data_IF_656838704993
#
_entry.id   IF_656838704993
#
_cell.length_a   1.000
_cell.length_b   1.000
_cell.length_c   1.000
_cell.angle_alpha   90.00
_cell.angle_beta   90.00
_cell.angle_gamma   90.00
#
_symmetry.space_group_name_H-M   'P 1'
#
loop_
_entity.id
_entity.type
_entity.pdbx_description
1 polymer ?
#
# COMPACT_ATOMS: atom_id res chain seq x y z
N UNK A 1 -17.19 13.17 -0.62
CA UNK A 1 -16.15 12.02 0.09
C UNK A 1 -15.35 13.11 0.88
N UNK A 2 -14.58 13.05 2.25
CA UNK A 2 -13.72 13.90 2.61
C UNK A 2 -12.75 13.94 2.57
N UNK A 3 -11.43 14.23 2.26
CA UNK A 3 -10.15 13.87 2.61
C UNK A 3 -9.51 14.62 3.13
N UNK A 4 -8.45 14.18 4.19
CA UNK A 4 -8.00 13.42 3.46
C UNK A 4 -8.63 12.47 4.26
N UNK A 5 -8.67 10.72 3.51
CA UNK A 5 -8.86 9.52 4.32
C UNK A 5 -8.19 8.70 3.92
N UNK A 6 -8.05 7.44 4.98
CA UNK A 6 -7.37 5.94 5.37
C UNK A 6 -7.83 5.19 4.07
N UNK A 7 -6.77 4.77 3.44
CA UNK A 7 -7.21 3.66 2.05
C UNK A 7 -7.15 2.09 2.37
N UNK A 8 -5.83 2.25 3.28
CA UNK A 8 -4.88 1.01 3.57
C UNK A 8 -4.68 1.17 5.69
N UNK A 9 -4.97 0.25 6.01
CA UNK A 9 -4.24 -0.35 7.26
C UNK A 9 -4.21 -1.45 7.35
N UNK A 10 -2.21 -1.76 7.97
CA UNK A 10 -2.55 -3.29 8.14
C UNK A 10 -1.56 -3.22 9.74
N UNK A 11 -1.89 -3.81 10.38
CA UNK A 11 -1.17 -3.94 11.95
C UNK A 11 -1.24 -5.52 11.65
N UNK A 12 0.22 -5.27 12.49
CA UNK A 12 0.90 -6.36 12.81
C UNK A 12 1.03 -5.99 14.16
N UNK A 13 1.56 -7.28 15.05
CA UNK A 13 1.91 -7.75 16.66
C UNK A 13 3.21 -6.39 16.75
N UNK A 14 4.36 -6.09 16.20
CA UNK A 14 5.32 -4.77 16.14
C UNK A 14 4.93 -3.72 15.27
N UNK A 15 3.99 -3.73 14.46
CA UNK A 15 4.24 -2.54 13.28
C UNK A 15 3.32 -2.50 12.87
N UNK A 16 2.94 -1.10 11.68
CA UNK A 16 1.95 -1.07 10.98
C UNK A 16 2.63 -0.33 9.35
N UNK A 17 1.49 -0.56 8.78
CA UNK A 17 1.99 0.11 7.39
C UNK A 17 0.27 0.85 7.03
N UNK A 18 0.19 1.99 7.28
CA UNK A 18 -0.59 3.15 6.70
C UNK A 18 -0.42 3.73 5.11
N UNK A 19 -1.73 3.76 4.36
CA UNK A 19 -2.06 4.49 3.19
C UNK A 19 -2.63 5.35 3.43
N UNK A 20 -2.73 7.05 3.34
CA UNK A 20 -3.56 8.14 3.30
C UNK A 20 -3.79 8.60 2.12
N UNK A 21 -5.08 8.64 1.42
CA UNK A 21 -5.62 9.56 0.27
C UNK A 21 -5.72 10.81 0.41
N UNK A 22 -4.83 11.59 0.46
CA UNK A 22 -4.86 13.26 0.02
C UNK A 22 -5.62 14.07 -0.65
N UNK A 23 -5.16 13.66 -1.74
CA UNK A 23 -5.74 14.16 -3.25
C UNK A 23 -6.11 12.94 -4.01
N UNK A 24 -6.73 13.13 -4.89
CA UNK A 24 -7.64 12.03 -6.01
C UNK A 24 -7.47 13.04 -7.39
N UNK A 25 -6.54 12.37 -8.46
CA UNK A 25 -7.06 13.21 -9.77
C UNK A 25 -7.83 12.77 -10.43
N UNK A 26 -9.15 13.17 -10.89
CA UNK A 26 -10.24 12.80 -11.77
C UNK A 26 -9.93 13.08 -13.79
N UNK A 27 -9.23 13.29 -13.68
CA UNK A 27 -8.51 13.93 -15.33
C UNK A 27 -8.09 12.41 -16.22
N UNK A 28 -8.63 11.43 -15.57
CA UNK A 28 -8.46 10.56 -16.52
C UNK A 28 -8.51 8.98 -15.64
N UNK A 29 -8.16 7.65 -16.20
CA UNK A 29 -8.00 6.79 -15.88
C UNK A 29 -6.13 6.76 -15.77
N UNK A 30 -5.86 6.46 -14.40
CA UNK A 30 -4.42 6.43 -14.42
C UNK A 30 -4.08 5.07 -15.32
N UNK A 31 -2.32 5.10 -15.32
CA UNK A 31 -1.91 4.23 -16.27
C UNK A 31 -1.77 2.33 -15.73
N UNK A 32 -2.65 2.17 -14.48
CA UNK A 32 -2.14 1.51 -13.79
C UNK A 32 -4.12 1.15 -13.73
N UNK A 33 -4.94 2.06 -13.94
CA UNK A 33 -6.26 1.82 -14.17
C UNK A 33 -6.88 2.29 -12.47
N UNK A 34 -8.30 2.96 -12.99
CA UNK A 34 -8.35 3.44 -11.93
C UNK A 34 -7.86 5.14 -11.85
N UNK A 35 -8.28 5.67 -10.49
CA UNK A 35 -7.62 7.22 -10.38
C UNK A 35 -6.46 7.77 -10.00
N UNK A 36 -5.56 8.63 -10.46
CA UNK A 36 -3.93 8.78 -10.00
C UNK A 36 -4.43 9.12 -8.82
N UNK A 37 -3.45 9.09 -7.81
CA UNK A 37 -3.82 9.66 -6.02
C UNK A 37 -2.52 9.99 -5.44
N UNK A 38 -2.29 11.13 -5.05
CA UNK A 38 -1.76 11.28 -4.35
C UNK A 38 -2.13 11.73 -2.67
N UNK A 39 -1.12 10.87 -1.68
CA UNK A 39 -1.53 10.57 -0.66
C UNK A 39 -0.03 10.19 0.50
N UNK A 40 -0.44 9.92 1.53
CA UNK A 40 1.02 9.76 2.33
C UNK A 40 0.97 8.24 2.71
N UNK A 41 2.35 7.52 2.75
CA UNK A 41 2.72 6.48 3.32
C UNK A 41 3.30 6.52 5.00
N UNK A 42 3.05 5.79 5.66
CA UNK A 42 3.07 5.65 7.43
C UNK A 42 3.45 4.09 7.45
N UNK A 43 5.30 4.02 7.39
CA UNK A 43 5.97 2.49 7.75
C UNK A 43 6.01 2.40 9.36
N UNK A 44 5.61 1.68 10.21
CA UNK A 44 6.48 1.18 11.28
C UNK A 44 6.36 -0.27 11.00
N UNK A 45 7.99 -0.79 11.96
CA UNK A 45 8.13 -2.09 11.60
C UNK A 45 9.80 -2.11 12.48
N UNK A 46 9.48 -2.73 13.55
CA UNK A 46 10.36 -2.28 14.79
C UNK A 46 11.01 -1.18 15.04
N UNK A 47 12.20 -0.88 14.74
CA UNK A 47 13.53 0.53 14.98
C UNK A 47 13.30 0.93 13.53
N UNK A 48 13.01 -0.02 12.29
CA UNK A 48 12.45 0.83 10.81
C UNK A 48 11.04 1.68 11.08
N UNK A 49 11.20 3.31 10.27
CA UNK A 49 10.08 3.97 10.68
C UNK A 49 9.98 5.14 9.11
N UNK A 50 8.96 4.90 8.65
CA UNK A 50 8.69 5.81 7.53
C UNK A 50 7.06 6.53 8.40
N UNK A 51 7.44 8.47 8.13
CA UNK A 51 6.36 9.03 8.63
C UNK A 51 6.02 10.30 7.71
N UNK A 52 4.78 9.93 7.42
CA UNK A 52 4.51 10.78 6.06
C UNK A 52 4.80 11.14 5.18
N UNK A 53 5.73 10.40 3.94
CA UNK A 53 6.63 10.26 3.07
C UNK A 53 5.20 10.31 2.12
N UNK A 54 5.53 11.01 1.09
CA UNK A 54 4.79 11.33 -0.48
C UNK A 54 4.49 10.14 -0.89
N UNK A 55 3.77 9.82 -1.39
CA UNK A 55 3.39 8.55 -2.22
C UNK A 55 2.43 8.86 -3.35
N UNK A 56 2.67 8.28 -4.72
CA UNK A 56 1.77 8.16 -5.79
C UNK A 56 1.31 7.22 -6.04
N UNK A 57 -0.02 6.93 -6.21
CA UNK A 57 -0.55 5.03 -6.51
C UNK A 57 -1.59 5.59 -7.31
N UNK A 58 -2.13 4.66 -7.98
CA UNK A 58 -3.11 4.58 -8.58
C UNK A 58 -4.86 3.99 -7.59
N UNK A 59 -5.77 4.19 -7.67
CA UNK A 59 -6.85 3.34 -7.02
C UNK A 59 -7.05 2.00 -7.33
N UNK A 60 -6.60 2.02 -8.92
CA UNK A 60 -6.93 0.68 -9.86
C UNK A 60 -5.25 -0.82 -8.71
N UNK A 61 -4.28 0.05 -8.57
CA UNK A 61 -3.71 -0.49 -7.72
C UNK A 61 -3.85 -1.38 -6.59
N UNK A 62 -4.69 -0.39 -5.62
CA UNK A 62 -4.96 -0.40 -4.69
C UNK A 62 -6.09 -1.64 -4.51
N UNK A 63 -7.07 -1.13 -5.25
CA UNK A 63 -8.10 -1.97 -5.92
C UNK A 63 -7.96 -3.81 -5.95
N UNK A 64 -6.85 -3.54 -6.66
CA UNK A 64 -6.61 -5.31 -7.35
C UNK A 64 -6.00 -5.70 -5.78
N UNK A 65 -4.84 -5.03 -4.58
CA UNK A 65 -4.88 -5.48 -4.17
C UNK A 65 -5.77 -6.05 -3.10
N UNK A 66 -6.59 -5.43 -2.84
CA UNK A 66 -7.93 -5.98 -2.04
C UNK A 66 -8.72 -6.96 -2.34
N UNK A 67 -8.32 -6.95 -3.29
CA UNK A 67 -9.41 -8.61 -4.25
C UNK A 67 -8.85 -9.39 -3.95
N UNK A 68 -7.28 -9.29 -3.88
CA UNK A 68 -6.17 -10.59 -3.75
C UNK A 68 -6.01 -10.62 -2.02
N UNK A 69 -6.04 -9.85 -1.55
CA UNK A 69 -6.28 -9.70 0.12
C UNK A 69 -7.34 -10.84 0.16
N UNK A 70 -8.58 -10.63 -0.40
CA UNK A 70 -10.20 -10.71 0.19
C UNK A 70 -9.98 -12.54 -0.48
N UNK A 71 -8.89 -12.94 -1.38
CA UNK A 71 -9.28 -14.05 -2.07
C UNK A 71 -8.67 -15.04 -1.22
N UNK A 72 -7.18 -14.22 -0.64
CA UNK A 72 -6.36 -15.13 0.30
C UNK A 72 -7.41 -15.36 1.78
N UNK A 73 -8.08 -14.11 2.38
CA UNK A 73 -8.48 -14.52 3.69
C UNK A 73 -9.76 -15.77 3.44
N UNK A 74 -10.45 -15.73 2.01
CA UNK A 74 -11.48 -16.83 1.48
C UNK A 74 -10.86 -17.79 1.60
N UNK A 75 -9.90 -18.03 0.95
CA UNK A 75 -9.01 -19.77 0.83
C UNK A 75 -7.95 -20.04 2.07
N UNK A 76 -7.53 -18.70 2.65
CA UNK A 76 -6.82 -19.41 4.19
C UNK A 76 -5.91 -19.18 3.90
N UNK A 77 -5.23 -19.26 2.02
CA UNK A 77 -3.63 -19.26 1.94
C UNK A 77 -3.85 -18.51 0.50
N UNK A 78 -2.11 -18.19 0.04
CA UNK A 78 -2.19 -17.42 -0.72
C UNK A 78 -0.99 -16.53 -0.58
N UNK A 79 -1.12 -15.46 -2.06
CA UNK A 79 -0.23 -14.62 -2.25
C UNK A 79 -0.73 -13.17 -2.57
N UNK A 80 -1.00 -12.04 -1.74
CA UNK A 80 -1.34 -10.91 -2.43
C UNK A 80 -0.02 -9.49 -2.37
N UNK A 81 -0.25 -9.26 -3.81
CA UNK A 81 0.70 -8.45 -4.08
C UNK A 81 0.85 -7.11 -4.39
N UNK A 82 1.40 -6.54 -3.48
CA UNK A 82 0.97 -4.45 -4.05
C UNK A 82 2.63 -4.02 -4.51
N UNK A 83 2.53 -3.74 -5.81
CA UNK A 83 3.89 -3.10 -6.47
C UNK A 83 3.58 -1.99 -7.07
N UNK A 84 4.30 -0.87 -6.96
CA UNK A 84 4.16 -0.19 -7.81
C UNK A 84 5.44 -0.29 -8.90
N UNK A 85 4.42 0.33 -10.22
CA UNK A 85 5.77 0.26 -12.15
C UNK A 85 7.25 0.26 -11.40
N UNK A 86 7.70 1.35 -10.53
CA UNK A 86 8.74 1.83 -10.28
C UNK A 86 9.52 1.09 -9.90
N UNK A 87 8.80 -0.30 -9.20
CA UNK A 87 9.77 -0.92 -8.08
C UNK A 87 9.80 -0.50 -6.71
N UNK A 88 9.74 0.46 -6.22
CA UNK A 88 10.09 1.52 -5.24
C UNK A 88 8.81 1.30 -3.97
N UNK A 89 8.40 0.40 -4.18
CA UNK A 89 7.22 -0.10 -3.34
C UNK A 89 6.74 -1.45 -3.68
N UNK A 90 7.02 -2.10 -2.62
CA UNK A 90 6.58 -3.84 -2.73
C UNK A 90 6.18 -3.83 -1.82
N UNK A 91 4.92 -4.69 -1.63
CA UNK A 91 4.15 -5.28 0.12
C UNK A 91 3.56 -6.41 -0.49
N UNK A 92 4.28 -7.70 0.04
CA UNK A 92 4.06 -9.00 0.03
C UNK A 92 3.22 -9.81 1.25
N UNK A 93 1.82 -9.70 1.14
CA UNK A 93 1.31 -10.78 2.49
C UNK A 93 1.03 -11.79 1.87
N UNK A 94 1.59 -12.95 2.47
CA UNK A 94 1.89 -14.18 2.49
C UNK A 94 1.24 -14.67 3.39
N UNK A 95 -0.13 -16.32 3.26
CA UNK A 95 -0.95 -16.44 3.94
C UNK A 95 -0.70 -17.50 4.26
N UNK A 96 0.43 -18.11 5.38
CA UNK A 96 0.48 -19.34 5.97
C UNK A 96 -0.55 -20.64 6.30
N UNK A 97 -0.18 -21.91 6.29
CA UNK A 97 -0.89 -22.73 6.63
C UNK A 97 -1.85 -22.51 8.11
N UNK A 98 -0.69 -22.03 8.36
CA UNK A 98 -1.51 -22.39 10.38
C UNK A 98 -2.18 -21.05 10.59
N UNK A 99 -2.58 -19.64 9.63
CA UNK A 99 -3.60 -18.84 9.50
C UNK A 99 -2.86 -17.65 10.13
N UNK A 100 -1.47 -17.92 10.19
CA UNK A 100 -0.72 -16.65 10.26
C UNK A 100 -0.27 -15.51 8.56
N UNK A 101 -0.48 -14.69 8.73
CA UNK A 101 0.47 -13.54 7.41
C UNK A 101 1.04 -13.09 7.68
N UNK A 102 2.53 -14.02 7.22
CA UNK A 102 3.60 -12.32 6.76
C UNK A 102 3.55 -11.19 5.96
N UNK A 103 3.75 -10.15 6.58
CA UNK A 103 3.87 -8.80 5.57
C UNK A 103 5.17 -8.83 5.57
N UNK A 104 5.95 -8.87 4.28
CA UNK A 104 7.01 -8.20 3.48
C UNK A 104 7.36 -7.64 2.66
N UNK A 105 8.57 -6.93 2.44
CA UNK A 105 8.60 -5.81 1.43
C UNK A 105 9.79 -4.90 1.56
N UNK A 106 9.42 -3.98 0.44
CA UNK A 106 10.22 -3.24 0.61
C UNK A 106 10.07 -1.55 -0.08
N UNK A 107 10.68 -0.42 0.54
CA UNK A 107 10.03 0.83 0.32
C UNK A 107 11.35 2.19 0.15
N UNK A 108 11.41 2.69 -1.27
CA UNK A 108 12.39 3.51 -1.22
C UNK A 108 11.58 4.53 -0.85
N UNK A 109 12.55 5.38 -0.12
CA UNK A 109 11.77 6.86 0.15
C UNK A 109 12.86 8.17 -0.43
N UNK A 110 12.00 8.45 -1.66
CA UNK A 110 12.70 9.48 -2.74
C UNK A 110 12.45 10.73 -2.21
N UNK A 111 14.01 11.18 -1.81
CA UNK A 111 13.77 13.19 -1.49
C UNK A 111 13.85 13.65 -2.55
N UNK A 112 12.82 14.73 -2.66
CA UNK A 112 12.58 16.30 -3.36
C UNK A 112 13.63 16.63 -3.27
N UNK A 113 14.48 16.70 -4.22
CA UNK A 113 15.94 18.00 -3.78
C UNK A 113 15.32 18.97 -4.60
N UNK A 114 14.89 20.07 -4.20
CA UNK A 114 14.59 21.31 -4.79
C UNK A 114 15.98 21.83 -4.66
N UNK A 115 16.65 21.85 -5.61
CA UNK A 115 17.86 22.51 -6.43
C UNK A 115 17.45 24.15 -7.23
#
# INVERSE_FOLDING_TARGET
MELPMRALLLNGDDGSIELIICTIFMDGTGFEGGYDVWGLINIKANSYSVNKSEYYFTTGALYRFYKQLERCYKEIKGIACYETIDNDFLLKAEFQKNGHVTLSGHYIQHFHVNI
#
